data_IF_684400725682
#
_entry.id   IF_684400725682
#
_cell.length_a   1.000
_cell.length_b   1.000
_cell.length_c   1.000
_cell.angle_alpha   90.00
_cell.angle_beta   90.00
_cell.angle_gamma   90.00
#
_symmetry.space_group_name_H-M   'P 1'
#
loop_
_entity.id
_entity.type
_entity.pdbx_description
1 polymer ?
#
# COMPACT_ATOMS: atom_id res chain seq x y z
N UNK A 1 11.77 -0.21 -6.99
CA UNK A 1 11.76 -1.06 -5.95
C UNK A 1 13.11 -1.13 -4.83
N UNK A 2 13.12 -0.21 -4.64
CA UNK A 2 14.46 0.00 -3.45
C UNK A 2 14.25 0.29 -1.97
N UNK A 3 13.17 0.95 -1.66
CA UNK A 3 12.63 1.55 -0.43
C UNK A 3 12.74 0.42 1.16
N UNK A 4 12.66 -1.22 0.43
CA UNK A 4 12.40 -1.81 1.49
C UNK A 4 13.48 -2.31 1.89
N UNK A 5 14.87 -2.03 1.32
CA UNK A 5 16.19 -2.46 2.19
C UNK A 5 16.28 -1.35 3.28
N UNK A 6 15.94 -0.40 3.12
CA UNK A 6 16.81 0.99 3.98
C UNK A 6 15.77 1.28 5.17
N UNK A 7 14.47 0.68 5.05
CA UNK A 7 13.44 0.33 6.29
C UNK A 7 13.48 -0.53 7.10
N UNK A 8 14.09 -2.22 6.42
CA UNK A 8 14.44 -3.12 7.41
C UNK A 8 15.82 -2.59 8.04
N UNK A 9 16.57 -2.14 7.51
CA UNK A 9 17.92 -1.35 8.27
C UNK A 9 17.55 -0.80 8.96
N UNK A 10 16.47 0.63 8.87
CA UNK A 10 16.26 0.91 10.29
C UNK A 10 15.46 0.43 11.42
N UNK A 11 14.72 -0.81 10.92
CA UNK A 11 14.11 -1.47 12.35
C UNK A 11 14.83 -1.78 13.08
N UNK A 12 15.94 -2.69 12.36
CA UNK A 12 17.24 -3.63 12.39
C UNK A 12 17.69 -2.86 13.61
N UNK A 13 18.54 -1.59 13.04
CA UNK A 13 19.46 -0.30 14.05
C UNK A 13 18.60 0.40 15.08
N UNK A 14 17.78 0.24 15.04
CA UNK A 14 16.70 1.03 16.16
C UNK A 14 17.67 0.39 17.64
N UNK A 15 18.03 1.28 18.09
CA UNK A 15 18.35 1.42 19.41
C UNK A 15 17.22 1.50 20.66
N UNK A 16 16.12 2.31 19.90
CA UNK A 16 15.04 2.12 20.99
C UNK A 16 13.92 0.91 21.24
N UNK A 17 13.62 0.39 20.27
CA UNK A 17 12.81 -0.59 20.48
C UNK A 17 13.73 -1.90 20.95
N UNK A 18 12.75 -2.16 21.62
CA UNK A 18 13.17 -4.07 22.32
C UNK A 18 12.39 -4.84 21.04
N UNK A 19 13.76 -6.18 21.50
CA UNK A 19 13.73 -7.03 20.07
C UNK A 19 12.20 -7.82 19.89
N UNK A 20 11.68 -7.72 21.00
CA UNK A 20 10.35 -8.28 21.04
C UNK A 20 9.29 -7.39 19.75
N UNK A 21 9.45 -6.08 19.61
CA UNK A 21 8.92 -5.51 19.02
C UNK A 21 9.56 -4.98 17.71
N UNK A 22 10.53 -5.05 17.56
CA UNK A 22 11.72 -5.38 16.50
C UNK A 22 10.81 -6.24 15.40
N UNK A 23 10.92 -7.53 16.06
CA UNK A 23 10.28 -8.94 15.68
C UNK A 23 9.21 -8.61 14.91
N UNK A 24 7.66 -8.26 16.10
CA UNK A 24 6.32 -8.10 15.68
C UNK A 24 6.56 -6.91 14.57
N UNK A 25 7.15 -5.88 14.30
CA UNK A 25 7.03 -4.73 13.42
C UNK A 25 7.79 -6.07 11.47
N UNK A 26 8.60 -6.55 12.05
CA UNK A 26 9.22 -7.41 11.10
C UNK A 26 8.34 -8.19 10.49
N UNK A 27 7.52 -8.88 11.11
CA UNK A 27 6.61 -9.95 10.73
C UNK A 27 5.14 -9.14 10.38
N UNK A 28 4.86 -7.77 10.84
CA UNK A 28 3.63 -7.29 10.24
C UNK A 28 3.92 -6.82 8.77
N UNK A 29 5.37 -5.97 8.62
CA UNK A 29 5.76 -5.80 7.47
C UNK A 29 5.99 -6.79 6.53
N UNK A 30 6.46 -7.82 6.72
CA UNK A 30 6.21 -9.59 5.86
C UNK A 30 4.90 -9.77 5.42
N UNK A 31 4.03 -9.82 6.46
CA UNK A 31 2.85 -10.15 6.26
C UNK A 31 1.83 -9.15 4.92
N UNK A 32 2.05 -7.91 5.84
CA UNK A 32 1.35 -7.07 4.42
C UNK A 32 2.28 -7.10 2.93
N UNK A 33 3.36 -7.56 2.72
CA UNK A 33 3.64 -7.96 1.43
C UNK A 33 3.26 -9.24 0.93
N UNK A 34 2.57 -10.36 1.47
CA UNK A 34 1.71 -11.05 0.73
C UNK A 34 0.16 -10.75 0.75
N UNK A 35 -0.25 -10.10 0.80
CA UNK A 35 -1.48 -9.46 0.50
C UNK A 35 -1.40 -8.94 -1.11
N UNK A 36 -1.33 -10.16 -1.87
CA UNK A 36 -1.76 -9.58 -3.00
C UNK A 36 -3.17 -8.83 -3.23
N UNK A 37 -2.50 -7.69 -3.77
CA UNK A 37 -3.23 -6.59 -4.08
C UNK A 37 -4.60 -7.25 -5.28
N UNK A 38 -4.51 -8.09 -6.20
CA UNK A 38 -5.00 -8.56 -7.02
C UNK A 38 -5.87 -9.30 -6.05
N UNK A 39 -5.64 -10.08 -4.80
CA UNK A 39 -6.87 -11.05 -4.18
C UNK A 39 -7.86 -9.93 -3.09
N UNK A 40 -7.48 -9.00 -3.26
CA UNK A 40 -8.64 -7.84 -2.47
C UNK A 40 -9.65 -8.28 -2.74
N UNK A 41 -11.06 -8.53 -1.47
CA UNK A 41 -11.90 -8.73 -1.65
C UNK A 41 -12.56 -7.27 -2.76
N UNK A 42 -13.20 -7.76 -4.08
CA UNK A 42 -13.69 -6.48 -4.55
C UNK A 42 -14.32 -5.26 -4.15
N UNK A 43 -14.97 -5.62 -3.23
CA UNK A 43 -15.96 -4.67 -2.35
C UNK A 43 -14.58 -3.33 -2.18
N UNK A 44 -13.59 -3.51 -2.44
CA UNK A 44 -12.29 -2.55 -1.87
C UNK A 44 -12.44 -1.88 -3.34
N UNK A 45 -12.89 -0.85 -3.61
CA UNK A 45 -12.56 -0.25 -5.11
C UNK A 45 -11.73 0.65 -4.88
N UNK A 46 -11.24 1.16 -4.20
CA UNK A 46 -9.96 1.65 -3.52
C UNK A 46 -8.63 1.44 -3.56
N UNK A 47 -8.67 -0.64 -3.75
CA UNK A 47 -7.24 -1.32 -3.67
C UNK A 47 -6.47 -1.24 -4.81
N UNK A 48 -6.87 -0.99 -6.20
CA UNK A 48 -6.35 -1.01 -7.30
C UNK A 48 -5.51 -0.04 -7.66
N UNK A 49 -4.10 0.18 -6.78
CA UNK A 49 -3.08 1.35 -6.94
C UNK A 49 -1.69 0.52 -7.46
N UNK A 50 -1.55 1.22 -8.44
CA UNK A 50 -0.57 0.80 -9.36
C UNK A 50 0.83 1.15 -8.66
N UNK A 51 0.59 1.65 -7.70
CA UNK A 51 1.86 2.13 -7.25
C UNK A 51 1.25 2.88 -5.89
N UNK A 52 2.37 2.99 -4.64
CA UNK A 52 2.38 3.86 -3.72
C UNK A 52 3.82 4.73 -4.16
N UNK A 53 3.88 5.31 -3.77
CA UNK A 53 4.62 7.22 -3.47
C UNK A 53 5.55 7.02 -2.26
N UNK A 54 6.86 6.65 -2.85
CA UNK A 54 7.82 6.51 -1.58
C UNK A 54 8.36 7.45 -0.90
N UNK A 55 7.94 8.73 -1.23
CA UNK A 55 8.21 9.94 -0.72
C UNK A 55 7.38 10.22 0.58
N UNK A 56 5.84 9.92 0.29
CA UNK A 56 4.75 10.32 0.72
C UNK A 56 3.84 9.36 1.01
N UNK A 57 4.22 7.97 1.02
CA UNK A 57 3.29 6.80 1.57
C UNK A 57 1.71 6.87 0.59
N UNK A 58 1.96 7.88 -0.45
CA UNK A 58 -0.14 7.99 -1.10
C UNK A 58 0.36 6.95 -2.05
N UNK A 59 -0.99 5.96 -1.72
CA UNK A 59 -1.25 5.00 -3.12
C UNK A 59 -1.54 5.81 -4.33
N UNK A 60 -1.35 5.46 -5.61
CA UNK A 60 -1.44 5.87 -6.80
C UNK A 60 -2.42 5.05 -7.76
N UNK A 61 -3.46 5.38 -7.92
CA UNK A 61 -4.49 4.50 -8.10
C UNK A 61 -4.36 4.50 -9.70
N UNK A 62 -4.50 2.99 -10.44
CA UNK A 62 -4.13 2.84 -11.58
C UNK A 62 -4.64 3.52 -13.23
N UNK A 63 -4.74 3.62 -14.02
CA UNK A 63 -4.94 4.36 -14.72
C UNK A 63 -6.58 3.81 -15.49
N UNK A 64 -7.00 2.95 -15.78
CA UNK A 64 -8.28 2.66 -15.65
C UNK A 64 -9.36 2.54 -14.54
N UNK A 65 -8.44 2.69 -13.04
CA UNK A 65 -9.08 2.80 -12.17
C UNK A 65 -9.60 4.54 -12.09
N UNK A 66 -8.30 5.25 -12.70
CA UNK A 66 -9.44 6.78 -12.54
C UNK A 66 -10.57 6.55 -13.98
N UNK A 67 -10.38 5.88 -15.13
CA UNK A 67 -11.00 6.11 -16.17
C UNK A 67 -12.51 5.76 -15.47
N UNK A 68 -12.69 4.47 -14.61
CA UNK A 68 -13.66 4.11 -14.40
C UNK A 68 -14.31 5.05 -13.43
N UNK A 69 -13.50 5.76 -12.54
CA UNK A 69 -14.11 6.85 -11.60
C UNK A 69 -14.49 8.01 -11.93
N UNK A 70 -14.28 8.36 -13.41
CA UNK A 70 -14.31 9.71 -14.61
C UNK A 70 -16.08 9.61 -14.92
N UNK A 71 -15.72 7.43 -15.74
CA UNK A 71 -17.34 7.60 -16.40
C UNK A 71 -18.20 7.48 -15.43
N UNK A 72 -18.34 7.23 -14.10
CA UNK A 72 -19.07 7.07 -12.84
C UNK A 72 -19.55 8.50 -13.19
N UNK A 73 -18.85 9.70 -12.44
CA UNK A 73 -18.54 10.75 -12.29
C UNK A 73 -19.59 11.77 -13.24
N UNK A 74 -18.90 11.41 -14.58
CA UNK A 74 -19.32 12.07 -15.59
C UNK A 74 -21.02 12.01 -16.16
N UNK A 75 -21.12 10.50 -16.00
CA UNK A 75 -22.01 9.77 -16.62
C UNK A 75 -23.40 8.99 -15.91
N UNK A 76 -23.47 8.59 -14.66
CA UNK A 76 -23.78 8.12 -13.69
C UNK A 76 -24.15 8.83 -12.31
N UNK A 77 -23.42 9.35 -12.23
CA UNK A 77 -23.73 10.54 -10.93
C UNK A 77 -23.90 11.91 -10.86
N UNK A 78 -24.48 11.88 -12.23
CA UNK A 78 -25.48 13.39 -12.75
C UNK A 78 -26.58 13.55 -12.04
N UNK A 79 -27.16 12.86 -11.24
CA UNK A 79 -28.62 13.25 -10.70
C UNK A 79 -28.59 14.79 -9.80
#
# INVERSE_FOLDING_TARGET
MTDNKKEKDLIENSKTLSDAKKKQMKANMDQQKQINSENRPDSDIYAKTERKDPETGIEIPTENSVEEAKEWVDNENRM
#
